data_IF_521812871414
#
_entry.id   IF_521812871414
#
_cell.length_a   1.000
_cell.length_b   1.000
_cell.length_c   1.000
_cell.angle_alpha   90.00
_cell.angle_beta   90.00
_cell.angle_gamma   90.00
#
_symmetry.space_group_name_H-M   'P 1'
#
loop_
_entity.id
_entity.type
_entity.pdbx_description
1 polymer ?
#
# COMPACT_ATOMS: atom_id res chain seq x y z
N UNK A 1 6.67 -18.01 1.89
CA UNK A 1 7.35 -18.51 2.02
C UNK A 1 8.34 -18.21 3.12
N UNK A 2 8.62 -17.09 3.91
CA UNK A 2 8.35 -16.69 5.35
C UNK A 2 7.55 -17.38 6.14
N UNK A 3 6.10 -17.66 5.82
CA UNK A 3 5.19 -18.06 6.39
C UNK A 3 5.39 -19.88 6.77
N UNK A 4 5.76 -20.80 6.39
CA UNK A 4 5.87 -22.29 6.47
C UNK A 4 7.28 -22.33 7.59
N UNK A 5 8.61 -21.51 7.36
CA UNK A 5 9.20 -21.58 8.18
C UNK A 5 8.88 -20.94 9.75
N UNK A 6 7.61 -20.26 9.77
CA UNK A 6 7.40 -19.44 10.92
C UNK A 6 6.36 -20.16 11.94
N UNK A 7 5.70 -20.72 10.91
CA UNK A 7 4.55 -21.76 11.48
C UNK A 7 5.54 -23.05 12.27
N UNK A 8 6.21 -23.77 11.36
CA UNK A 8 7.62 -24.80 12.12
C UNK A 8 7.46 -23.85 13.43
N UNK A 9 8.31 -22.82 13.51
CA UNK A 9 8.73 -22.14 14.89
C UNK A 9 7.88 -22.30 16.03
N UNK A 10 6.64 -21.77 15.34
CA UNK A 10 5.88 -21.21 16.47
C UNK A 10 5.01 -23.23 16.66
N UNK A 11 4.87 -23.88 15.73
CA UNK A 11 4.81 -25.18 16.69
C UNK A 11 5.57 -25.93 17.57
N UNK A 12 6.85 -25.85 17.16
CA UNK A 12 7.55 -26.59 18.14
C UNK A 12 8.18 -25.10 19.44
N UNK A 13 7.55 -23.89 19.42
CA UNK A 13 7.07 -23.12 20.79
C UNK A 13 6.10 -23.48 21.44
N UNK A 14 5.37 -24.06 20.72
CA UNK A 14 3.84 -24.18 21.26
C UNK A 14 4.10 -25.83 21.57
N UNK A 15 4.44 -26.06 21.64
CA UNK A 15 5.08 -27.88 22.01
C UNK A 15 5.90 -27.47 23.28
N UNK A 16 6.75 -26.74 22.98
CA UNK A 16 7.65 -26.28 24.23
C UNK A 16 7.25 -25.46 25.77
N UNK A 17 5.60 -25.03 25.60
CA UNK A 17 4.92 -24.71 26.06
C UNK A 17 4.01 -25.90 27.42
N UNK A 18 3.95 -26.73 26.79
CA UNK A 18 3.43 -28.00 27.46
C UNK A 18 3.94 -28.25 28.50
N UNK A 19 5.64 -28.59 28.47
CA UNK A 19 5.76 -29.39 29.86
C UNK A 19 5.85 -28.56 30.99
N UNK A 20 4.60 -28.76 32.03
CA UNK A 20 4.72 -28.00 33.28
C UNK A 20 6.30 -28.22 34.27
N UNK A 21 7.04 -27.43 33.63
CA UNK A 21 8.18 -27.02 34.60
C UNK A 21 7.81 -26.79 36.12
N UNK A 22 8.23 -27.08 37.27
CA UNK A 22 7.65 -26.47 38.73
C UNK A 22 8.76 -25.86 39.30
N UNK A 23 9.79 -25.72 38.35
CA UNK A 23 11.11 -24.91 38.96
C UNK A 23 11.14 -23.74 38.03
N UNK A 24 10.59 -23.85 37.00
CA UNK A 24 10.02 -22.28 36.27
C UNK A 24 10.29 -21.18 37.07
N UNK A 25 10.45 -20.10 37.15
CA UNK A 25 10.30 -18.36 37.69
C UNK A 25 9.07 -18.56 37.57
N UNK A 26 8.13 -17.88 38.53
CA UNK A 26 7.28 -17.30 38.30
C UNK A 26 6.32 -16.08 37.17
N UNK A 27 5.65 -16.42 36.53
CA UNK A 27 5.34 -15.62 35.00
C UNK A 27 6.13 -16.14 33.90
N UNK A 28 6.84 -17.03 34.26
CA UNK A 28 7.82 -17.02 32.62
C UNK A 28 6.88 -17.92 31.81
N UNK A 29 5.83 -18.85 32.03
CA UNK A 29 5.02 -19.94 31.14
C UNK A 29 3.92 -18.11 30.42
N UNK A 30 3.64 -17.44 31.11
CA UNK A 30 2.76 -16.13 30.55
C UNK A 30 3.24 -15.49 29.39
N UNK A 31 5.09 -15.36 29.72
CA UNK A 31 5.90 -14.57 28.97
C UNK A 31 6.23 -15.55 27.67
N UNK A 32 6.51 -16.52 27.63
CA UNK A 32 6.40 -17.85 26.97
C UNK A 32 5.35 -17.79 26.14
N UNK A 33 4.10 -17.88 26.53
CA UNK A 33 2.54 -17.85 26.07
C UNK A 33 2.36 -16.43 24.98
N UNK A 34 2.80 -15.16 25.51
CA UNK A 34 2.80 -14.16 24.82
C UNK A 34 3.72 -13.84 24.17
N UNK A 35 4.99 -14.23 23.75
CA UNK A 35 5.67 -14.41 23.05
C UNK A 35 5.38 -15.73 21.40
N UNK A 36 5.12 -16.49 22.31
CA UNK A 36 4.22 -17.83 20.52
C UNK A 36 2.81 -16.62 20.32
N UNK A 37 2.25 -16.13 21.15
CA UNK A 37 0.93 -14.93 20.76
C UNK A 37 1.49 -14.37 18.99
N UNK A 38 2.79 -13.67 20.00
CA UNK A 38 2.92 -12.65 19.21
C UNK A 38 3.65 -12.92 17.76
N UNK A 39 4.50 -14.37 17.94
CA UNK A 39 5.24 -14.79 16.56
C UNK A 39 3.59 -15.51 15.54
N UNK A 40 2.77 -15.63 16.39
CA UNK A 40 1.66 -16.37 15.29
C UNK A 40 0.71 -15.07 14.84
N UNK A 41 0.49 -13.30 15.96
CA UNK A 41 -0.09 -11.90 15.12
C UNK A 41 1.26 -12.28 13.87
N UNK A 42 2.39 -12.38 13.80
CA UNK A 42 3.70 -12.04 13.04
C UNK A 42 3.09 -13.00 11.35
N UNK A 43 2.73 -14.38 11.98
CA UNK A 43 2.46 -15.62 10.90
C UNK A 43 0.72 -15.16 10.01
N UNK A 44 0.08 -14.38 10.74
CA UNK A 44 -1.25 -13.90 10.53
C UNK A 44 -0.97 -12.92 9.42
N UNK A 45 -0.36 -12.08 9.85
CA UNK A 45 0.41 -10.46 9.17
C UNK A 45 0.87 -11.42 8.06
N UNK A 46 1.38 -11.88 7.96
CA UNK A 46 2.20 -12.66 6.59
C UNK A 46 1.23 -13.45 5.68
N UNK A 47 0.45 -14.30 6.02
CA UNK A 47 -0.87 -14.23 5.19
C UNK A 47 -1.91 -13.43 4.96
N UNK A 48 -1.82 -12.38 5.62
CA UNK A 48 -2.86 -11.17 5.37
C UNK A 48 -2.27 -10.67 3.67
N UNK A 49 -0.71 -10.42 4.02
CA UNK A 49 0.27 -10.14 2.64
C UNK A 49 -0.22 -11.14 1.53
N UNK A 50 0.18 -12.26 1.97
CA UNK A 50 -0.41 -13.18 0.79
C UNK A 50 -1.34 -13.42 0.24
N UNK A 51 -2.67 -12.99 0.75
CA UNK A 51 -3.98 -12.90 0.24
C UNK A 51 -3.64 -11.93 -0.92
N UNK A 52 -3.18 -10.59 -0.03
CA UNK A 52 -3.15 -9.43 -0.93
C UNK A 52 -2.72 -9.45 -2.15
N UNK A 53 -1.22 -10.18 -3.09
CA UNK A 53 -0.51 -10.32 -3.75
C UNK A 53 -1.56 -10.73 -4.37
N UNK A 54 -2.27 -11.93 -4.11
CA UNK A 54 -3.53 -12.74 -4.92
C UNK A 54 -4.88 -12.08 -5.15
N UNK A 55 -4.87 -10.87 -4.68
CA UNK A 55 -6.13 -9.50 -4.94
C UNK A 55 -6.87 -9.99 -3.77
N UNK A 56 -7.35 -10.37 -2.97
CA UNK A 56 -8.07 -10.79 -2.12
C UNK A 56 -8.43 -9.16 -1.36
N UNK A 57 -9.52 -9.06 -1.33
CA UNK A 57 -10.05 -7.54 -0.77
C UNK A 57 -9.97 -7.48 0.64
N UNK A 58 -10.03 -6.24 0.95
CA UNK A 58 -10.08 -5.88 2.50
C UNK A 58 -11.49 -6.60 2.83
N UNK A 59 -12.54 -6.48 2.40
CA UNK A 59 -13.85 -7.17 2.30
C UNK A 59 -13.78 -8.44 2.93
N UNK A 60 -13.12 -9.57 1.63
CA UNK A 60 -12.88 -10.63 2.05
C UNK A 60 -12.15 -10.85 3.03
N UNK A 61 -10.87 -10.24 3.48
CA UNK A 61 -10.15 -10.53 4.58
C UNK A 61 -10.69 -10.40 5.93
N UNK A 62 -11.67 -9.19 5.94
CA UNK A 62 -12.39 -9.00 7.06
C UNK A 62 -13.85 -9.66 7.72
N UNK A 63 -14.35 -10.87 6.26
CA UNK A 63 -15.03 -11.76 6.14
C UNK A 63 -14.48 -13.12 7.24
N UNK A 64 -13.36 -13.15 6.30
CA UNK A 64 -12.25 -14.62 7.00
C UNK A 64 -11.89 -14.56 8.45
N UNK A 65 -11.78 -13.26 9.17
CA UNK A 65 -11.40 -13.13 10.60
C UNK A 65 -12.51 -12.57 11.39
N UNK A 66 -13.45 -12.54 10.81
CA UNK A 66 -14.90 -11.69 11.71
C UNK A 66 -14.77 -10.81 11.86
N UNK A 67 -14.03 -9.72 11.50
CA UNK A 67 -13.95 -7.96 11.93
C UNK A 67 -14.52 -7.49 11.23
N UNK A 68 -14.26 -6.13 10.92
CA UNK A 68 -15.13 -5.25 10.36
C UNK A 68 -14.01 -4.82 9.01
N UNK A 69 -14.13 -4.37 7.98
CA UNK A 69 -13.13 -3.98 6.70
C UNK A 69 -12.06 -2.99 7.24
N UNK A 70 -12.98 -1.81 8.18
CA UNK A 70 -11.92 -0.70 8.30
C UNK A 70 -10.90 -1.31 9.85
N UNK A 71 -11.43 -2.43 10.38
CA UNK A 71 -10.44 -2.86 11.39
C UNK A 71 -9.70 -3.85 10.90
N UNK A 72 -9.77 -4.40 9.79
CA UNK A 72 -8.46 -5.35 8.75
C UNK A 72 -7.40 -4.41 8.09
N UNK A 73 -8.13 -3.11 7.49
CA UNK A 73 -7.54 -2.54 6.80
C UNK A 73 -6.03 -1.35 8.09
N UNK A 74 -6.56 -0.77 9.02
CA UNK A 74 -5.94 -0.44 10.15
C UNK A 74 -5.01 -1.21 10.53
N UNK A 75 -5.48 -2.17 10.84
CA UNK A 75 -4.51 -3.36 11.27
C UNK A 75 -3.66 -3.64 10.07
N UNK A 76 -3.69 -3.87 9.10
CA UNK A 76 -2.81 -4.55 8.64
C UNK A 76 -2.31 -4.17 7.40
N UNK A 77 -2.73 -2.84 6.54
CA UNK A 77 -2.36 -2.36 5.30
C UNK A 77 -1.11 -1.68 5.60
N UNK A 78 -0.63 -0.93 6.53
CA UNK A 78 1.06 -0.37 6.54
C UNK A 78 1.90 -1.37 6.49
N UNK A 79 1.21 -2.66 7.06
CA UNK A 79 2.64 -4.05 6.56
C UNK A 79 2.33 -3.98 5.11
N UNK A 80 1.43 -4.62 4.48
CA UNK A 80 0.89 -4.48 2.74
C UNK A 80 1.76 -3.06 2.53
N UNK A 81 1.66 -2.14 2.18
CA UNK A 81 2.31 -0.86 2.23
C UNK A 81 3.79 -0.94 2.24
N UNK A 82 4.19 -1.90 3.18
CA UNK A 82 5.54 -1.68 3.48
C UNK A 82 6.19 -3.23 2.96
N UNK A 83 5.29 -3.92 2.48
CA UNK A 83 5.33 -5.10 1.62
C UNK A 83 5.80 -4.81 0.19
N UNK A 84 4.67 -3.57 -0.36
CA UNK A 84 5.22 -3.51 -1.64
C UNK A 84 5.63 -2.71 -1.84
N UNK A 85 6.53 -1.75 -0.82
CA UNK A 85 7.64 -0.94 -0.91
C UNK A 85 8.95 -2.02 -0.84
N UNK A 86 9.01 -2.56 0.11
CA UNK A 86 10.17 -3.77 0.18
C UNK A 86 10.79 -5.06 -0.60
N UNK A 87 9.48 -5.20 -1.30
CA UNK A 87 9.36 -6.39 -1.85
C UNK A 87 9.73 -7.99 -1.15
N UNK A 88 9.41 -9.14 -2.17
CA UNK A 88 9.88 -10.42 -1.74
C UNK A 88 11.00 -10.64 -1.65
N UNK A 89 11.70 -10.00 -1.68
CA UNK A 89 13.68 -9.70 -1.49
C UNK A 89 13.87 -9.39 0.13
N UNK A 90 13.43 -10.32 0.84
CA UNK A 90 13.69 -10.25 2.22
C UNK A 90 14.38 -11.42 2.63
N UNK A 91 15.15 -12.23 1.88
CA UNK A 91 16.26 -12.79 2.69
C UNK A 91 16.99 -12.08 3.37
N UNK A 92 17.79 -11.19 4.10
CA UNK A 92 18.79 -10.93 5.10
C UNK A 92 19.95 -10.97 3.74
N UNK A 93 20.46 -10.47 3.12
CA UNK A 93 21.37 -10.74 2.62
C UNK A 93 22.84 -11.77 2.93
N UNK A 94 22.61 -11.22 4.20
CA UNK A 94 23.60 -12.67 5.03
C UNK A 94 22.73 -14.19 5.02
N UNK A 95 21.79 -14.06 4.48
CA UNK A 95 20.75 -16.06 4.88
C UNK A 95 21.86 -16.53 3.80
N UNK A 96 22.19 -17.80 4.33
CA UNK A 96 22.78 -18.89 3.26
C UNK A 96 22.00 -19.58 2.18
N UNK A 97 20.37 -19.27 2.73
CA UNK A 97 19.53 -20.20 2.30
C UNK A 97 19.21 -19.06 1.25
N UNK A 98 19.07 -20.10 0.17
CA UNK A 98 17.92 -19.56 -1.25
C UNK A 98 16.57 -19.63 -0.47
N UNK A 99 15.65 -19.23 -1.39
CA UNK A 99 14.35 -19.30 -1.32
C UNK A 99 13.75 -20.42 -1.49
N UNK A 100 14.46 -21.25 -2.59
CA UNK A 100 13.54 -22.48 -3.25
C UNK A 100 14.30 -23.68 -1.88
N UNK A 101 15.68 -23.65 -1.80
CA UNK A 101 16.09 -24.55 -0.57
C UNK A 101 15.27 -24.39 0.64
N UNK A 102 14.64 -23.51 1.39
CA UNK A 102 13.87 -22.98 2.50
C UNK A 102 12.79 -23.85 2.28
N UNK A 103 11.70 -23.60 0.95
CA UNK A 103 10.78 -24.45 0.53
C UNK A 103 10.75 -25.63 0.84
N UNK A 104 11.95 -26.09 -0.17
CA UNK A 104 12.08 -27.96 0.11
C UNK A 104 12.67 -28.74 0.88
N UNK A 105 12.91 -27.98 2.11
CA UNK A 105 13.00 -28.32 3.80
C UNK A 105 11.23 -28.55 4.53
N UNK A 106 10.74 -27.44 4.00
CA UNK A 106 9.49 -27.85 4.23
C UNK A 106 8.66 -28.55 3.81
N UNK A 107 8.94 -28.92 2.27
CA UNK A 107 8.09 -29.93 1.67
C UNK A 107 8.34 -31.00 2.67
N UNK A 108 9.74 -31.31 3.12
CA UNK A 108 10.15 -32.87 3.24
C UNK A 108 9.54 -32.99 4.60
N UNK A 109 9.31 -31.55 5.21
CA UNK A 109 9.26 -31.30 7.10
C UNK A 109 6.97 -31.75 7.08
N UNK A 110 6.51 -31.33 5.88
CA UNK A 110 5.03 -31.57 5.27
C UNK A 110 4.95 -32.82 5.50
N UNK A 111 5.78 -33.87 4.08
CA UNK A 111 6.07 -34.78 3.99
C UNK A 111 5.97 -36.02 4.91
N UNK A 112 7.01 -35.84 5.98
CA UNK A 112 7.29 -36.35 7.23
C UNK A 112 5.82 -36.36 8.08
N UNK A 113 5.28 -35.30 8.43
CA UNK A 113 4.20 -35.93 9.32
C UNK A 113 2.79 -36.31 8.82
N UNK A 114 2.64 -36.98 7.35
CA UNK A 114 1.70 -37.64 6.78
C UNK A 114 2.36 -38.17 5.40
N UNK A 115 2.65 -39.17 5.19
CA UNK A 115 2.93 -40.08 3.91
C UNK A 115 2.18 -40.19 2.59
N UNK A 116 0.41 -39.13 2.98
CA UNK A 116 -0.57 -38.81 1.98
C UNK A 116 -0.26 -36.98 1.90
N UNK A 117 0.64 -36.46 1.97
CA UNK A 117 0.81 -35.45 1.70
C UNK A 117 1.85 -35.14 0.64
N UNK A 118 1.47 -33.92 -0.55
CA UNK A 118 2.08 -33.48 -1.03
C UNK A 118 4.38 -33.33 -1.06
N UNK A 119 4.94 -34.56 -1.73
CA UNK A 119 6.35 -34.19 -1.32
C UNK A 119 7.31 -32.69 -2.43
N UNK A 120 6.25 -31.82 -2.62
CA UNK A 120 6.33 -30.56 -3.33
C UNK A 120 5.30 -29.82 -2.68
N UNK A 121 4.39 -29.71 -1.62
CA UNK A 121 2.98 -28.91 -0.80
C UNK A 121 3.59 -27.52 -0.90
N UNK A 122 4.66 -27.27 -0.60
CA UNK A 122 5.14 -25.67 -0.62
C UNK A 122 5.91 -25.27 -1.71
N UNK A 123 6.74 -26.33 -2.20
CA UNK A 123 7.99 -25.53 -3.50
C UNK A 123 6.83 -25.54 -4.58
N UNK A 124 6.26 -26.16 -4.90
CA UNK A 124 5.07 -26.24 -5.81
C UNK A 124 4.18 -24.78 -6.08
N UNK A 125 4.08 -24.21 -4.84
CA UNK A 125 3.14 -23.24 -4.62
C UNK A 125 4.23 -21.25 -4.98
N UNK A 126 5.69 -22.01 -4.93
CA UNK A 126 6.32 -21.03 -5.28
C UNK A 126 6.13 -20.40 -6.99
N UNK A 127 6.25 -19.19 -7.23
CA UNK A 127 5.67 -18.59 -8.44
C UNK A 127 6.73 -19.00 -8.58
N UNK A 128 8.38 -18.70 -8.39
CA UNK A 128 9.32 -18.88 -9.43
C UNK A 128 9.61 -20.45 -10.00
N UNK A 129 8.70 -21.57 -9.38
CA UNK A 129 8.76 -22.84 -9.78
C UNK A 129 7.79 -22.43 -10.76
N UNK A 130 7.04 -22.49 -10.53
CA UNK A 130 5.25 -22.24 -11.52
C UNK A 130 5.84 -21.88 -12.56
N UNK A 131 6.02 -20.34 -12.86
CA UNK A 131 6.56 -19.66 -13.90
C UNK A 131 8.16 -18.71 -14.09
N UNK A 132 9.01 -19.57 -14.53
CA UNK A 132 10.18 -19.27 -14.90
C UNK A 132 10.04 -17.75 -15.58
N UNK A 133 10.87 -17.44 -14.91
CA UNK A 133 11.09 -15.84 -14.82
C UNK A 133 10.26 -15.02 -14.15
N UNK A 134 9.14 -15.73 -13.98
CA UNK A 134 8.65 -14.58 -11.81
C UNK A 134 9.45 -13.64 -11.56
N UNK A 135 10.80 -14.12 -11.04
CA UNK A 135 11.71 -13.02 -10.37
C UNK A 135 11.90 -11.78 -11.21
N UNK A 136 12.38 -11.96 -12.51
CA UNK A 136 12.38 -11.26 -13.31
C UNK A 136 11.52 -10.46 -13.77
N UNK A 137 9.93 -10.67 -14.02
CA UNK A 137 8.98 -9.91 -14.55
C UNK A 137 8.88 -9.20 -12.92
N UNK A 138 9.07 -9.56 -11.93
CA UNK A 138 8.62 -8.62 -10.80
C UNK A 138 9.90 -7.45 -10.32
N UNK A 139 10.48 -8.09 -10.31
CA UNK A 139 12.26 -7.34 -10.13
C UNK A 139 11.76 -6.17 -11.45
N UNK A 140 10.99 -6.02 -12.41
CA UNK A 140 10.72 -5.09 -13.41
C UNK A 140 9.13 -4.65 -12.78
N UNK A 141 8.73 -4.94 -12.78
CA UNK A 141 7.83 -4.77 -12.15
C UNK A 141 7.44 -3.37 -10.84
N UNK A 142 8.50 -3.85 -9.68
CA UNK A 142 8.96 -2.78 -9.18
C UNK A 142 9.96 -1.64 -9.55
N UNK A 143 10.59 -1.80 -10.26
CA UNK A 143 11.36 -0.78 -10.72
C UNK A 143 10.37 0.08 -11.47
N UNK A 144 9.40 -0.34 -12.36
CA UNK A 144 8.40 0.47 -12.75
C UNK A 144 7.87 1.52 -11.59
N UNK A 145 7.32 0.66 -10.51
CA UNK A 145 6.63 1.28 -9.61
C UNK A 145 7.49 2.74 -8.81
N UNK A 146 8.66 2.17 -8.52
CA UNK A 146 9.64 2.97 -8.16
C UNK A 146 9.73 3.92 -8.93
N UNK A 147 9.28 4.17 -10.48
CA UNK A 147 9.92 5.53 -11.43
C UNK A 147 8.69 5.94 -10.98
N UNK A 148 7.12 5.65 -10.66
CA UNK A 148 6.31 5.63 -10.33
C UNK A 148 5.98 6.37 -9.24
N UNK A 149 6.33 6.10 -8.67
CA UNK A 149 6.40 6.83 -7.20
C UNK A 149 7.30 8.09 -7.03
N UNK A 150 8.54 8.01 -7.97
CA UNK A 150 9.48 9.06 -7.92
C UNK A 150 8.85 10.24 -8.59
N UNK A 151 8.00 9.97 -9.68
CA UNK A 151 7.34 11.07 -10.57
C UNK A 151 6.42 11.56 -9.74
N UNK A 152 5.40 10.92 -8.79
CA UNK A 152 4.09 11.38 -8.21
C UNK A 152 5.16 12.05 -6.78
N UNK A 153 5.94 11.87 -5.96
CA UNK A 153 6.31 12.86 -4.97
C UNK A 153 6.62 13.92 -5.82
N UNK A 154 7.28 14.21 -6.68
CA UNK A 154 7.77 15.77 -7.63
C UNK A 154 6.55 16.28 -8.03
N UNK A 155 5.42 15.39 -8.61
CA UNK A 155 3.99 16.26 -8.66
C UNK A 155 3.22 16.83 -7.70
N UNK A 156 3.52 15.66 -6.22
CA UNK A 156 2.93 16.31 -4.81
C UNK A 156 3.86 17.55 -4.44
N UNK A 157 4.93 17.81 -4.79
CA UNK A 157 5.47 19.25 -4.36
C UNK A 157 5.42 20.07 -5.05
N UNK A 158 4.96 19.84 -6.55
CA UNK A 158 4.32 21.06 -6.90
C UNK A 158 3.20 21.12 -7.17
N UNK A 159 2.29 20.17 -6.43
CA UNK A 159 0.76 20.64 -6.22
C UNK A 159 0.67 21.45 -4.98
N UNK A 160 1.26 21.11 -3.84
CA UNK A 160 1.44 21.69 -2.75
C UNK A 160 1.93 23.18 -2.96
N UNK A 161 2.99 23.47 -3.40
CA UNK A 161 3.28 24.66 -4.26
C UNK A 161 2.23 25.48 -4.62
N UNK A 162 1.63 24.90 -6.18
CA UNK A 162 0.42 25.73 -7.10
C UNK A 162 -0.86 25.91 -5.99
N UNK A 163 -1.09 24.94 -4.37
CA UNK A 163 -1.68 25.31 -3.73
C UNK A 163 -1.75 26.41 -2.84
N UNK A 164 -0.43 26.81 -2.15
CA UNK A 164 -0.11 27.73 -1.64
C UNK A 164 0.32 29.17 -2.60
N UNK A 165 0.37 29.09 -3.42
CA UNK A 165 -0.03 29.99 -4.38
C UNK A 165 -1.42 30.66 -4.80
N UNK A 166 -2.09 29.57 -5.30
CA UNK A 166 -3.93 29.69 -5.11
C UNK A 166 -4.11 30.30 -3.97
N UNK A 167 -3.48 29.41 -2.82
CA UNK A 167 -4.42 30.44 -1.95
C UNK A 167 -4.04 31.95 -0.94
N UNK A 168 -2.74 32.43 -1.22
CA UNK A 168 -1.95 33.67 -1.42
C UNK A 168 -3.10 34.73 -2.22
N UNK A 169 -2.99 34.43 -3.84
CA UNK A 169 -3.35 34.83 -4.79
C UNK A 169 -5.50 35.29 -3.81
N UNK A 170 -5.74 34.42 -3.44
CA UNK A 170 -6.94 34.58 -2.82
C UNK A 170 -7.04 35.30 -1.52
N UNK A 171 -6.25 35.22 -0.80
CA UNK A 171 -6.00 36.12 0.76
C UNK A 171 -5.53 37.23 0.49
N UNK A 172 -4.79 37.69 -0.86
CA UNK A 172 -4.78 39.00 -1.33
C UNK A 172 -5.56 39.86 -2.10
N UNK A 173 -6.63 38.97 -1.80
CA UNK A 173 -7.74 39.37 -3.29
C UNK A 173 -7.16 39.70 -4.83
N UNK A 174 -6.55 38.49 -5.07
CA UNK A 174 -5.60 39.38 -6.42
C UNK A 174 -6.82 39.11 -7.57
N UNK A 175 -6.68 39.96 -8.55
CA UNK A 175 -7.23 39.57 -10.14
C UNK A 175 -7.63 38.42 -10.07
N UNK A 176 -8.80 38.30 -10.51
CA UNK A 176 -10.09 36.87 -11.00
C UNK A 176 -9.42 36.25 -11.80
N UNK A 177 -8.54 36.76 -13.22
CA UNK A 177 -8.04 35.98 -13.93
C UNK A 177 -6.73 34.99 -13.31
N UNK A 178 -6.26 35.72 -12.50
CA UNK A 178 -5.12 35.22 -12.05
C UNK A 178 -5.25 34.14 -10.77
N UNK A 179 -6.04 33.79 -10.15
CA UNK A 179 -7.06 32.67 -9.85
C UNK A 179 -7.64 32.32 -10.47
N UNK A 180 -8.14 32.05 -11.26
CA UNK A 180 -8.49 31.48 -12.52
C UNK A 180 -7.42 30.70 -12.74
N UNK A 181 -6.55 31.29 -13.63
CA UNK A 181 -4.95 30.37 -13.76
C UNK A 181 -4.02 29.30 -13.05
N UNK A 182 -4.86 29.94 -12.13
CA UNK A 182 -4.09 28.77 -10.82
C UNK A 182 -5.20 27.92 -10.48
N UNK A 183 -6.22 27.88 -10.23
CA UNK A 183 -7.13 27.02 -10.31
C UNK A 183 -6.78 25.75 -11.49
N UNK A 184 -6.96 25.89 -12.52
CA UNK A 184 -6.33 25.23 -14.32
C UNK A 184 -5.14 24.70 -13.46
N UNK A 185 -4.16 25.56 -13.17
CA UNK A 185 -2.96 24.68 -13.03
C UNK A 185 -2.70 23.20 -11.71
N UNK A 186 -3.78 24.05 -10.69
CA UNK A 186 -4.49 22.81 -9.56
C UNK A 186 -4.80 21.43 -10.16
N UNK A 187 -6.27 21.77 -11.35
CA UNK A 187 -6.40 20.81 -12.11
C UNK A 187 -5.40 20.18 -12.67
N UNK A 188 -4.97 20.64 -13.93
CA UNK A 188 -3.50 19.89 -14.34
C UNK A 188 -3.24 19.02 -13.69
N UNK A 189 -2.28 19.55 -12.86
CA UNK A 189 -1.83 18.74 -11.57
C UNK A 189 -2.22 17.38 -11.39
N UNK A 190 -3.49 17.46 -10.44
CA UNK A 190 -4.28 16.50 -10.18
C UNK A 190 -4.83 15.55 -11.33
N UNK A 191 -5.35 16.14 -12.53
CA UNK A 191 -5.10 15.09 -13.73
C UNK A 191 -4.18 14.34 -13.98
N UNK A 192 -2.57 14.63 -13.76
CA UNK A 192 -1.35 13.91 -14.13
C UNK A 192 -1.26 12.44 -12.95
N UNK A 193 -1.35 13.41 -11.63
CA UNK A 193 -1.54 12.30 -10.47
C UNK A 193 -2.71 11.44 -10.57
N UNK A 194 -3.80 11.59 -11.16
CA UNK A 194 -4.53 10.77 -11.16
C UNK A 194 -4.04 9.76 -11.98
N UNK A 195 -3.63 9.93 -13.30
CA UNK A 195 -3.01 9.09 -14.25
C UNK A 195 -1.61 8.37 -13.92
N UNK A 196 -1.21 8.97 -12.84
CA UNK A 196 -0.44 8.08 -12.23
C UNK A 196 -0.54 6.49 -11.00
N UNK A 197 -1.66 7.55 -10.45
CA UNK A 197 -2.03 6.56 -9.66
C UNK A 197 -2.87 5.13 -10.45
N UNK A 198 -3.72 5.49 -11.49
CA UNK A 198 -4.23 4.34 -12.16
C UNK A 198 -3.06 3.58 -12.53
N UNK A 199 -1.91 4.13 -13.22
CA UNK A 199 -0.71 2.86 -13.61
C UNK A 199 -0.19 2.16 -12.58
N UNK A 200 -0.10 2.90 -11.40
CA UNK A 200 -0.11 2.45 -9.97
C UNK A 200 -0.51 0.80 -9.99
N UNK A 201 -2.27 0.86 -9.69
CA UNK A 201 -2.73 -0.30 -10.22
C UNK A 201 -2.68 -1.46 -10.46
N UNK A 202 -1.61 -1.29 -12.09
CA UNK A 202 -1.17 -2.36 -12.60
C UNK A 202 0.59 -2.42 -11.82
N UNK A 203 0.98 -1.43 -11.20
CA UNK A 203 2.30 -1.87 -10.94
C UNK A 203 2.32 -2.32 -9.63
N UNK A 204 1.54 -1.93 -8.55
CA UNK A 204 1.46 -2.81 -7.25
C UNK A 204 -0.05 -3.22 -7.23
N UNK A 205 -0.63 -4.56 -7.67
CA UNK A 205 -1.64 -4.89 -7.48
C UNK A 205 -2.12 -4.83 -5.96
N UNK A 206 -1.12 -5.18 -5.22
CA UNK A 206 -1.81 -5.46 -3.71
C UNK A 206 -2.03 -4.51 -3.06
N UNK A 207 -2.02 -3.05 -3.89
CA UNK A 207 -2.48 -1.75 -3.04
C UNK A 207 -3.73 -1.27 -4.10
N UNK A 208 -4.05 -2.35 -5.28
CA UNK A 208 -4.28 -1.32 -6.43
C UNK A 208 -5.76 -0.95 -5.67
N UNK A 209 -6.65 -0.71 -4.47
CA UNK A 209 -7.76 -0.44 -3.71
C UNK A 209 -7.15 0.83 -3.52
N UNK A 210 -6.60 1.11 -2.90
CA UNK A 210 -5.42 2.17 -2.34
C UNK A 210 -5.29 2.93 -3.61
N UNK A 211 -4.82 2.76 -4.13
CA UNK A 211 -4.18 3.54 -5.71
C UNK A 211 -5.43 3.39 -6.79
N UNK A 212 -6.67 3.18 -6.74
CA UNK A 212 -7.99 3.73 -7.05
C UNK A 212 -8.34 4.89 -6.41
N UNK A 213 -8.68 4.52 -5.23
CA UNK A 213 -9.22 5.62 -4.31
C UNK A 213 -8.52 6.78 -4.45
N UNK A 214 -7.26 6.63 -4.85
CA UNK A 214 -6.19 7.91 -4.63
C UNK A 214 -6.21 8.58 -5.99
N UNK A 215 -6.63 7.80 -7.46
CA UNK A 215 -7.17 8.68 -8.24
C UNK A 215 -8.37 9.14 -8.41
N UNK A 216 -9.59 8.24 -7.66
CA UNK A 216 -10.84 8.86 -7.45
C UNK A 216 -11.07 10.29 -7.22
N UNK A 217 -10.28 10.48 -5.57
CA UNK A 217 -9.67 11.82 -4.84
C UNK A 217 -9.08 12.52 -5.52
N UNK A 218 -8.26 12.66 -6.66
CA UNK A 218 -7.46 13.77 -7.79
C UNK A 218 -8.30 14.06 -8.39
N UNK A 219 -9.21 12.81 -9.56
CA UNK A 219 -10.56 13.50 -10.37
C UNK A 219 -11.15 14.16 -9.89
N UNK A 220 -11.73 13.89 -8.74
CA UNK A 220 -12.86 14.93 -7.54
C UNK A 220 -12.37 16.65 -7.18
N UNK A 221 -10.89 16.60 -7.14
CA UNK A 221 -10.20 18.05 -7.04
C UNK A 221 -9.90 18.53 -8.28
N UNK A 222 -10.05 17.64 -9.55
CA UNK A 222 -9.71 18.38 -10.88
C UNK A 222 -11.44 19.22 -11.01
N UNK A 223 -12.36 18.34 -11.09
CA UNK A 223 -13.88 18.71 -10.96
C UNK A 223 -13.69 20.01 -10.31
N UNK A 224 -13.59 19.91 -8.98
CA UNK A 224 -13.79 21.43 -8.26
C UNK A 224 -12.93 22.57 -8.84
N UNK A 225 -12.10 22.09 -9.20
CA UNK A 225 -10.79 23.24 -9.38
C UNK A 225 -11.50 23.78 -10.55
N UNK A 226 -11.70 22.92 -11.57
CA UNK A 226 -12.41 23.42 -12.76
C UNK A 226 -13.52 24.61 -12.62
N UNK A 227 -14.81 23.67 -11.75
CA UNK A 227 -15.69 24.07 -11.38
C UNK A 227 -15.76 25.64 -11.16
N UNK A 228 -15.07 25.70 -9.72
CA UNK A 228 -14.88 26.67 -9.43
C UNK A 228 -13.73 28.38 -9.87
N UNK A 229 -12.97 27.74 -10.89
CA UNK A 229 -12.32 28.56 -12.17
C UNK A 229 -13.39 29.27 -12.85
N UNK A 230 -14.29 28.19 -13.45
CA UNK A 230 -15.46 28.93 -14.04
C UNK A 230 -16.77 29.90 -13.45
N UNK A 231 -16.82 29.56 -12.23
CA UNK A 231 -17.73 30.25 -12.05
C UNK A 231 -16.69 31.67 -11.35
N UNK A 232 -15.77 31.98 -10.72
CA UNK A 232 -14.93 32.97 -10.34
C UNK A 232 -15.02 33.75 -12.41
N UNK A 233 -14.47 32.80 -13.35
CA UNK A 233 -14.23 33.43 -14.53
C UNK A 233 -15.71 34.60 -14.90
N UNK A 234 -16.72 33.83 -14.70
CA UNK A 234 -18.16 34.55 -14.92
C UNK A 234 -18.68 35.54 -13.90
N UNK A 235 -18.46 35.73 -12.80
CA UNK A 235 -18.16 36.46 -11.83
C UNK A 235 -17.24 37.75 -11.99
N UNK A 236 -16.09 37.73 -12.62
CA UNK A 236 -15.47 38.61 -13.42
C UNK A 236 -16.30 39.24 -14.60
N UNK A 237 -16.44 38.25 -15.53
CA UNK A 237 -17.51 39.23 -16.61
C UNK A 237 -18.81 39.67 -16.25
N UNK A 238 -19.54 39.08 -15.10
CA UNK A 238 -20.66 40.17 -14.78
C UNK A 238 -20.35 41.50 -13.82
N UNK A 239 -19.24 41.70 -13.20
CA UNK A 239 -19.06 42.61 -12.88
C UNK A 239 -18.83 44.29 -13.95
N UNK A 240 -19.59 45.01 -13.49
CA UNK A 240 -20.14 46.18 -14.42
C UNK A 240 -19.05 46.55 -14.54
N UNK A 241 -18.48 47.38 -15.54
CA UNK A 241 -17.21 48.50 -15.82
C UNK A 241 -17.36 49.39 -14.97
N UNK A 242 -17.18 49.48 -14.27
CA UNK A 242 -17.25 51.26 -13.78
C UNK A 242 -16.36 52.16 -14.52
N UNK A 243 -16.81 52.88 -15.01
CA UNK A 243 -16.47 53.72 -16.29
C UNK A 243 -16.14 54.84 -15.52
N UNK A 244 -14.83 54.75 -14.81
CA UNK A 244 -14.43 56.42 -14.35
C UNK A 244 -14.86 57.36 -15.23
N UNK A 245 -15.75 58.22 -15.37
CA UNK A 245 -16.46 59.30 -15.83
C UNK A 245 -15.76 60.71 -15.05
N UNK A 246 -13.86 60.60 -15.39
CA UNK A 246 -13.54 61.68 -15.18
C UNK A 246 -14.33 63.01 -14.98
N UNK A 247 -14.81 63.77 -13.50
CA UNK A 247 -14.73 64.94 -13.23
C UNK A 247 -13.97 65.78 -13.59
N UNK A 248 -13.64 66.26 -14.76
CA UNK A 248 -12.42 67.73 -15.12
C UNK A 248 -13.66 68.64 -14.14
N UNK A 249 -13.13 69.29 -13.23
CA UNK A 249 -13.37 70.70 -12.55
C UNK A 249 -11.82 71.13 -11.92
#
# INVERSE_FOLDING_TARGET
>A
MRFALHAEGLSKEALDLLPIDPAAPRGQRLRRALALKKELDELVERAVIAEREEGTTWAQLADATGISKQAAHERWAGNVTAWAANGRTMFPPDSQHSTLEVARRLDQVYADLDSRHSQDAVSSGLEAVRFPGAAAAEAARRERATGLHTRLALLDERLVTAYDEWKLLNDAGARQGARVEALHRLAALNEEIAALYEELTGAEPELADEHRNSAERARTSVTSNREYAELLAAKAEAAPAITSSEGTR
#
